data_IF_831382923982
#
_entry.id   IF_831382923982
#
_cell.length_a   1.000
_cell.length_b   1.000
_cell.length_c   1.000
_cell.angle_alpha   90.00
_cell.angle_beta   90.00
_cell.angle_gamma   90.00
#
_symmetry.space_group_name_H-M   'P 1'
#
loop_
_entity.id
_entity.type
_entity.pdbx_description
1 polymer ?
#
# COMPACT_ATOMS: atom_id res chain seq x y z
N UNK A 1 51.75 -42.73 -45.41
CA UNK A 1 52.55 -42.39 -44.17
C UNK A 1 51.61 -42.94 -43.47
N UNK A 2 52.55 -43.73 -42.32
CA UNK A 2 51.93 -44.20 -41.07
C UNK A 2 50.81 -44.19 -40.37
N UNK A 3 49.92 -45.03 -39.67
CA UNK A 3 50.49 -46.83 -39.56
C UNK A 3 49.10 -46.59 -38.64
N UNK A 4 48.56 -47.91 -38.74
CA UNK A 4 48.24 -49.39 -37.86
C UNK A 4 46.98 -48.91 -36.86
N UNK A 5 45.47 -49.56 -37.18
CA UNK A 5 44.65 -49.53 -36.55
C UNK A 5 45.37 -51.03 -35.89
N UNK A 6 45.01 -51.03 -34.17
CA UNK A 6 44.74 -52.40 -33.63
C UNK A 6 43.98 -52.19 -32.32
N UNK A 7 43.20 -53.81 -32.27
CA UNK A 7 42.06 -53.87 -31.53
C UNK A 7 42.28 -54.34 -30.25
N UNK A 8 42.02 -53.89 -29.20
CA UNK A 8 41.91 -54.56 -27.83
C UNK A 8 40.71 -53.93 -26.96
N UNK A 9 40.27 -54.99 -26.68
CA UNK A 9 38.34 -55.19 -25.72
C UNK A 9 38.32 -54.16 -24.24
N UNK A 10 37.41 -54.26 -24.55
CA UNK A 10 36.55 -53.62 -23.60
C UNK A 10 36.46 -54.85 -21.99
N UNK A 11 37.22 -54.86 -21.23
CA UNK A 11 36.89 -55.33 -20.23
C UNK A 11 35.79 -54.76 -19.05
N UNK A 12 34.66 -55.22 -18.92
CA UNK A 12 33.83 -55.45 -17.82
C UNK A 12 34.05 -53.91 -16.80
N UNK A 13 32.59 -53.02 -16.49
CA UNK A 13 32.01 -52.70 -15.46
C UNK A 13 31.51 -53.30 -14.96
N UNK A 14 32.17 -53.12 -13.36
CA UNK A 14 31.16 -53.03 -12.22
C UNK A 14 30.22 -52.19 -11.52
N UNK A 15 28.80 -52.86 -11.12
CA UNK A 15 27.42 -52.02 -10.88
C UNK A 15 27.94 -51.61 -9.42
N UNK A 16 27.10 -50.04 -9.40
CA UNK A 16 26.38 -49.68 -8.30
C UNK A 16 27.63 -48.28 -7.24
N UNK A 17 26.93 -47.11 -7.12
CA UNK A 17 26.37 -46.60 -6.10
C UNK A 17 25.89 -45.36 -6.32
N UNK A 18 24.33 -45.32 -6.09
CA UNK A 18 23.49 -44.48 -5.04
C UNK A 18 24.03 -42.88 -5.72
N UNK A 19 22.49 -42.13 -6.01
CA UNK A 19 21.96 -41.00 -5.19
C UNK A 19 23.09 -39.80 -5.17
N UNK A 20 23.19 -39.23 -5.71
CA UNK A 20 23.35 -37.67 -5.49
C UNK A 20 22.42 -36.74 -5.96
N UNK A 21 21.31 -36.61 -4.21
CA UNK A 21 20.54 -35.03 -5.09
C UNK A 21 21.46 -34.03 -5.36
N UNK A 22 21.23 -33.52 -6.10
CA UNK A 22 21.23 -31.75 -6.70
C UNK A 22 20.56 -30.93 -5.47
N UNK A 23 21.12 -30.75 -4.73
CA UNK A 23 21.42 -29.60 -4.07
C UNK A 23 21.33 -28.19 -5.34
N UNK A 24 20.07 -27.87 -4.94
CA UNK A 24 19.55 -25.96 -5.68
C UNK A 24 20.73 -25.55 -5.19
N UNK A 25 21.22 -24.37 -5.38
CA UNK A 25 21.95 -23.32 -4.82
C UNK A 25 20.35 -22.22 -3.86
N UNK A 26 20.21 -22.42 -2.70
CA UNK A 26 19.45 -22.12 -2.08
C UNK A 26 19.47 -20.21 -2.24
N UNK A 27 19.35 -19.76 -3.03
CA UNK A 27 19.34 -18.01 -3.01
C UNK A 27 18.98 -17.14 -2.14
N UNK A 28 19.70 -16.89 -1.03
CA UNK A 28 19.29 -16.93 0.34
C UNK A 28 18.88 -15.55 0.81
N UNK A 29 18.82 -14.37 -0.66
CA UNK A 29 17.91 -13.31 -0.58
C UNK A 29 16.29 -13.93 -1.17
N UNK A 30 16.08 -14.72 -1.72
CA UNK A 30 15.12 -15.20 -2.45
C UNK A 30 14.03 -15.67 -0.76
N UNK A 31 14.52 -16.44 0.13
CA UNK A 31 13.94 -16.45 1.14
C UNK A 31 13.57 -15.41 2.15
N UNK A 32 14.44 -14.70 2.56
CA UNK A 32 14.63 -13.44 3.19
C UNK A 32 13.25 -12.48 2.56
N UNK A 33 13.12 -11.94 1.25
CA UNK A 33 12.40 -10.93 1.19
C UNK A 33 10.57 -11.79 1.22
N UNK A 34 10.76 -13.01 1.39
CA UNK A 34 9.48 -13.87 1.58
C UNK A 34 8.32 -13.40 2.96
N UNK A 35 9.44 -13.44 3.47
CA UNK A 35 8.84 -12.94 5.19
C UNK A 35 8.42 -11.44 5.36
N UNK A 36 9.11 -10.32 4.86
CA UNK A 36 8.84 -9.51 4.88
C UNK A 36 7.70 -8.81 4.48
N UNK A 37 7.19 -7.37 4.60
CA UNK A 37 5.90 -7.20 4.43
C UNK A 37 5.67 -6.03 3.25
N UNK A 38 4.59 -6.07 2.90
CA UNK A 38 4.05 -5.00 1.75
C UNK A 38 4.04 -3.80 2.47
N UNK A 39 3.98 -3.14 3.34
CA UNK A 39 3.97 -2.12 3.99
C UNK A 39 5.46 -1.91 4.33
N UNK A 40 6.28 -2.33 4.10
CA UNK A 40 8.12 -2.65 4.39
C UNK A 40 8.48 -2.04 3.71
N UNK A 41 8.06 -3.02 2.18
CA UNK A 41 8.77 -2.28 1.02
C UNK A 41 8.16 -1.03 0.58
N UNK A 42 7.16 -0.57 0.93
CA UNK A 42 6.94 0.37 0.28
C UNK A 42 7.27 1.39 1.49
N UNK A 43 7.39 1.52 2.51
CA UNK A 43 8.15 2.44 3.31
C UNK A 43 9.70 2.86 3.10
N UNK A 44 10.30 1.33 2.67
CA UNK A 44 11.85 1.63 2.47
C UNK A 44 11.67 2.37 1.06
N UNK A 45 11.00 2.17 -0.16
CA UNK A 45 11.38 2.92 -1.04
C UNK A 45 9.77 2.59 -1.74
N UNK A 46 9.23 4.37 -0.85
CA UNK A 46 8.18 4.71 -1.91
C UNK A 46 7.57 4.03 -3.44
N UNK A 47 8.84 4.18 -4.47
CA UNK A 47 8.77 4.06 -5.92
C UNK A 47 7.81 2.55 -6.03
N UNK A 48 7.92 1.53 -5.13
CA UNK A 48 8.10 0.29 -4.82
C UNK A 48 6.37 0.10 -5.04
N UNK A 49 5.37 1.23 -4.86
CA UNK A 49 4.07 1.25 -4.49
C UNK A 49 3.67 0.61 -5.60
N UNK A 50 3.66 1.52 -7.10
CA UNK A 50 3.67 1.51 -8.30
C UNK A 50 3.37 -0.36 -8.79
N UNK A 51 4.63 -1.44 -8.15
CA UNK A 51 4.44 -2.32 -8.75
C UNK A 51 3.56 -2.61 -7.98
N UNK A 52 2.53 -2.83 -6.60
CA UNK A 52 2.05 -3.53 -6.21
C UNK A 52 0.53 -3.09 -6.98
N UNK A 53 0.18 -1.85 -6.70
CA UNK A 53 -1.01 -1.09 -7.60
C UNK A 53 -1.07 -1.68 -8.81
N UNK A 54 0.22 -1.91 -9.80
CA UNK A 54 0.12 -2.48 -11.13
C UNK A 54 -0.53 -4.14 -10.79
N UNK A 55 -0.56 -4.95 -9.61
CA UNK A 55 -1.29 -6.51 -9.95
C UNK A 55 -2.21 -6.27 -8.48
N UNK A 56 -2.55 -5.19 -8.20
CA UNK A 56 -3.89 -4.61 -7.26
C UNK A 56 -3.78 -5.51 -6.07
N UNK A 57 -2.55 -5.40 -5.69
CA UNK A 57 -2.06 -5.95 -4.23
C UNK A 57 -1.85 -4.30 -3.34
N UNK A 58 -3.14 -4.31 -2.06
CA UNK A 58 -3.03 -3.23 -1.26
C UNK A 58 -2.04 -3.13 -0.19
N UNK A 59 -1.13 -2.24 -0.59
CA UNK A 59 -0.32 -1.77 0.23
C UNK A 59 -0.15 -0.61 1.06
N UNK A 60 -1.21 -0.68 1.20
CA UNK A 60 -1.88 0.94 2.35
C UNK A 60 -2.38 0.28 3.51
N UNK A 61 -3.42 -0.20 3.28
CA UNK A 61 -4.22 -1.05 4.29
C UNK A 61 -3.69 -2.37 4.40
N UNK A 62 -3.48 -2.74 3.84
CA UNK A 62 -3.37 -4.71 3.63
C UNK A 62 -1.20 -4.46 3.78
N UNK A 63 -0.99 -3.86 4.30
CA UNK A 63 0.49 -3.60 4.45
C UNK A 63 1.46 -4.48 5.27
N UNK A 64 0.67 -4.99 6.22
CA UNK A 64 1.14 -5.61 7.35
C UNK A 64 1.31 -7.20 6.63
N UNK A 65 0.62 -7.55 5.58
CA UNK A 65 0.68 -8.66 4.66
C UNK A 65 2.26 -9.05 4.21
N UNK A 66 2.70 -10.25 4.52
CA UNK A 66 3.61 -10.62 3.73
C UNK A 66 3.55 -10.89 2.22
N UNK A 67 4.55 -10.46 1.41
CA UNK A 67 4.62 -10.54 0.65
C UNK A 67 4.16 -11.56 -0.36
N UNK A 68 4.56 -13.06 0.32
CA UNK A 68 4.65 -14.44 -0.50
C UNK A 68 2.56 -14.52 0.02
N UNK A 69 2.36 -14.61 1.52
CA UNK A 69 0.68 -14.50 1.40
C UNK A 69 0.00 -13.65 0.02
N UNK A 70 0.28 -12.06 0.23
CA UNK A 70 -0.45 -11.62 -0.93
C UNK A 70 -0.43 -12.56 -2.27
N UNK A 71 0.67 -12.61 -2.19
CA UNK A 71 0.69 -13.23 -3.89
C UNK A 71 0.49 -14.17 -3.92
N UNK A 72 -0.01 -15.01 -3.20
CA UNK A 72 -1.00 -16.74 -3.08
C UNK A 72 -2.46 -16.01 -3.11
N UNK A 73 -3.26 -14.92 -2.56
CA UNK A 73 -3.94 -14.68 -2.49
C UNK A 73 -4.64 -14.41 -3.82
N UNK A 74 -3.62 -13.68 -4.44
CA UNK A 74 -3.90 -13.25 -5.72
C UNK A 74 -3.79 -13.95 -6.85
N UNK A 75 -2.85 -15.23 -6.36
CA UNK A 75 -2.33 -16.40 -7.88
C UNK A 75 -1.34 -15.82 -8.62
N UNK A 76 -0.35 -15.29 -7.66
CA UNK A 76 0.75 -14.23 -8.53
C UNK A 76 1.70 -15.23 -8.10
N UNK A 77 2.97 -15.49 -9.03
CA UNK A 77 4.39 -15.59 -8.07
C UNK A 77 5.58 -14.63 -7.52
N UNK A 78 5.47 -14.89 -6.26
CA UNK A 78 6.29 -13.83 -5.47
C UNK A 78 7.79 -13.41 -6.11
N UNK A 79 8.59 -14.32 -6.82
CA UNK A 79 9.60 -14.06 -7.70
C UNK A 79 9.23 -12.90 -8.51
N UNK A 80 8.23 -13.23 -9.53
CA UNK A 80 8.01 -12.43 -10.05
C UNK A 80 7.85 -10.18 -10.19
N UNK A 81 6.96 -10.72 -8.82
CA UNK A 81 7.05 -9.13 -7.91
C UNK A 81 8.27 -9.04 -7.25
N UNK A 82 9.01 -9.96 -6.71
CA UNK A 82 10.67 -9.12 -6.52
C UNK A 82 11.13 -8.98 -7.33
N UNK A 83 11.14 -9.36 -7.91
CA UNK A 83 12.09 -8.19 -9.82
C UNK A 83 11.65 -7.13 -10.36
N UNK A 84 10.23 -6.97 -10.31
CA UNK A 84 9.41 -5.98 -10.28
C UNK A 84 9.96 -4.61 -9.47
N UNK A 85 10.01 -5.10 -8.04
CA UNK A 85 10.55 -4.31 -6.87
C UNK A 85 11.63 -3.91 -7.12
N UNK A 86 12.91 -4.79 -7.80
CA UNK A 86 14.13 -4.43 -7.60
C UNK A 86 14.52 -3.60 -9.31
N UNK A 87 13.62 -3.82 -10.05
CA UNK A 87 13.88 -3.09 -11.12
C UNK A 87 13.74 -1.52 -10.75
N UNK A 88 12.03 -1.30 -9.85
CA UNK A 88 11.75 0.07 -9.50
C UNK A 88 12.84 0.82 -8.92
N UNK A 89 13.76 0.14 -8.17
CA UNK A 89 14.87 0.93 -7.58
C UNK A 89 15.87 1.44 -8.83
N UNK A 90 16.32 0.41 -9.42
CA UNK A 90 17.03 1.31 -10.13
C UNK A 90 16.90 2.51 -10.80
N UNK A 91 15.98 3.32 -10.60
CA UNK A 91 16.38 4.52 -10.50
C UNK A 91 17.18 5.50 -9.50
N UNK A 92 17.51 6.77 -9.41
CA UNK A 92 17.67 7.58 -7.95
C UNK A 92 16.77 7.65 -7.81
N UNK A 93 16.41 7.86 -6.11
CA UNK A 93 15.31 7.56 -5.15
C UNK A 93 15.07 9.30 -5.34
N UNK A 94 14.12 9.95 -5.39
CA UNK A 94 13.71 11.66 -6.03
C UNK A 94 13.80 11.66 -3.68
N UNK A 95 15.28 12.60 -3.39
CA UNK A 95 14.85 13.18 -2.27
C UNK A 95 13.74 13.00 -1.18
N UNK A 96 12.81 13.65 -2.20
CA UNK A 96 12.06 14.12 -1.82
C UNK A 96 10.35 12.99 -1.36
N UNK A 97 10.78 11.71 -1.17
CA UNK A 97 10.37 10.67 -1.55
C UNK A 97 10.76 9.58 -0.36
N UNK A 98 11.52 9.99 0.56
CA UNK A 98 12.25 9.33 1.72
C UNK A 98 11.23 9.43 3.16
N UNK A 99 9.87 9.31 2.54
CA UNK A 99 9.23 9.71 4.29
C UNK A 99 9.45 8.54 5.53
N UNK A 100 10.51 7.49 5.07
CA UNK A 100 10.82 6.55 6.37
C UNK A 100 12.10 7.67 6.99
N UNK A 101 12.23 8.68 6.43
CA UNK A 101 13.62 9.44 7.00
C UNK A 101 13.05 10.68 7.92
N UNK A 102 11.68 11.28 7.77
CA UNK A 102 11.03 12.19 8.35
C UNK A 102 10.66 11.85 9.44
N UNK A 103 10.49 12.85 9.72
CA UNK A 103 10.42 13.09 11.55
C UNK A 103 9.26 13.06 11.72
N UNK A 104 8.32 12.51 12.86
CA UNK A 104 6.99 12.80 13.86
C UNK A 104 6.36 13.74 13.13
N UNK A 105 6.63 15.01 13.15
CA UNK A 105 6.09 15.62 13.91
C UNK A 105 5.78 16.36 12.24
N UNK A 106 6.80 16.66 11.24
CA UNK A 106 6.70 17.00 10.13
C UNK A 106 5.91 15.69 8.83
N UNK A 107 6.33 14.87 9.24
CA UNK A 107 4.97 13.81 8.13
C UNK A 107 3.30 13.98 9.15
N UNK A 108 3.23 13.92 9.73
CA UNK A 108 1.99 14.37 10.09
C UNK A 108 1.65 15.66 9.42
N UNK A 109 2.55 17.08 9.67
CA UNK A 109 2.25 18.29 8.80
C UNK A 109 2.01 18.20 7.30
N UNK A 110 3.14 17.32 6.99
CA UNK A 110 2.64 17.17 4.87
C UNK A 110 1.33 16.28 4.82
N UNK A 111 0.55 15.45 5.73
CA UNK A 111 -0.06 14.71 5.18
C UNK A 111 -1.44 15.59 5.26
N UNK A 112 -1.55 16.05 6.47
CA UNK A 112 -2.39 17.44 6.80
C UNK A 112 -2.87 18.23 5.40
N UNK A 113 -1.58 18.89 5.07
CA UNK A 113 -1.38 20.05 4.18
C UNK A 113 -1.13 19.47 2.27
N UNK A 114 -1.32 17.80 2.63
CA UNK A 114 -1.01 17.23 0.99
C UNK A 114 -2.49 16.56 0.87
N UNK A 115 -2.57 15.69 1.36
CA UNK A 115 -3.44 14.74 1.63
C UNK A 115 -5.06 15.59 2.25
N UNK A 116 -4.67 15.70 3.27
CA UNK A 116 -6.45 16.29 3.74
C UNK A 116 -6.75 17.48 3.36
N UNK A 117 -5.57 18.52 2.83
CA UNK A 117 -5.86 19.25 1.98
C UNK A 117 -6.76 18.72 0.39
N UNK A 118 -6.10 17.64 -0.33
CA UNK A 118 -6.60 17.56 -1.34
C UNK A 118 -7.83 16.92 -1.24
N UNK A 119 -8.08 16.18 0.14
CA UNK A 119 -9.58 15.64 0.14
C UNK A 119 -10.77 16.79 0.39
N UNK A 120 -10.38 18.01 1.26
CA UNK A 120 -11.01 18.79 1.42
C UNK A 120 -11.88 19.66 0.04
N UNK A 121 -10.43 19.96 -0.58
CA UNK A 121 -10.96 20.39 -1.39
C UNK A 121 -11.80 19.73 -2.60
N UNK A 122 -11.34 18.70 -2.99
CA UNK A 122 -12.26 18.22 -3.87
C UNK A 122 -13.23 17.04 -3.78
N UNK A 123 -13.50 16.96 -2.63
CA UNK A 123 -14.50 15.51 -2.12
C UNK A 123 -15.73 15.59 -2.46
N UNK A 124 -16.11 17.21 -2.19
CA UNK A 124 -17.70 17.72 -2.48
C UNK A 124 -18.13 18.12 -3.66
N UNK A 125 -16.98 18.42 -5.02
CA UNK A 125 -17.00 17.83 -5.92
C UNK A 125 -17.05 16.50 -6.65
N UNK A 126 -16.53 16.06 -6.06
CA UNK A 126 -16.30 14.75 -6.91
C UNK A 126 -18.00 13.81 -6.15
N UNK A 127 -18.59 14.10 -5.49
CA UNK A 127 -20.00 13.32 -4.83
C UNK A 127 -20.88 14.03 -5.67
N UNK A 128 -21.04 15.63 -5.72
CA UNK A 128 -21.99 16.38 -6.68
C UNK A 128 -22.02 15.57 -8.68
N UNK A 129 -20.51 15.29 -8.84
CA UNK A 129 -20.37 14.53 -9.79
C UNK A 129 -20.85 12.58 -10.41
N UNK A 130 -20.26 12.13 -9.36
CA UNK A 130 -20.61 10.66 -9.18
C UNK A 130 -22.69 10.76 -9.07
N UNK A 131 -23.22 11.38 -8.36
CA UNK A 131 -24.72 11.70 -8.55
C UNK A 131 -24.53 12.44 -9.96
N UNK A 132 -24.39 13.15 -10.54
CA UNK A 132 -24.74 13.87 -11.92
C UNK A 132 -24.77 12.76 -12.63
N UNK A 133 -23.66 12.23 -12.75
CA UNK A 133 -23.26 10.70 -13.98
C UNK A 133 -24.41 9.50 -13.56
N UNK A 134 -24.77 9.11 -12.15
CA UNK A 134 -26.02 8.29 -11.97
C UNK A 134 -27.05 8.68 -12.56
N UNK A 135 -27.83 10.02 -12.24
CA UNK A 135 -28.64 11.13 -12.81
C UNK A 135 -29.17 10.30 -14.39
N UNK A 136 -27.90 10.69 -15.21
CA UNK A 136 -28.16 11.28 -16.85
C UNK A 136 -27.95 9.48 -17.66
N UNK A 137 -27.17 8.91 -16.99
CA UNK A 137 -26.61 7.47 -17.26
C UNK A 137 -27.18 6.13 -16.74
N UNK A 138 -27.67 6.53 -15.45
CA UNK A 138 -28.28 5.20 -14.43
C UNK A 138 -29.36 4.14 -14.93
N UNK A 139 -29.88 4.84 -15.95
CA UNK A 139 -30.99 3.80 -16.77
C UNK A 139 -30.17 2.72 -17.44
N UNK A 140 -29.08 3.53 -18.57
CA UNK A 140 -27.82 2.72 -19.03
C UNK A 140 -26.68 1.68 -18.01
N UNK A 141 -26.58 2.57 -17.25
CA UNK A 141 -25.50 2.29 -16.33
C UNK A 141 -25.62 2.33 -15.27
N UNK A 142 -26.68 1.09 -14.32
CA UNK A 142 -26.77 1.16 -13.12
C UNK A 142 -26.06 0.74 -11.63
N UNK A 143 -24.88 0.52 -12.38
CA UNK A 143 -23.87 0.40 -10.95
C UNK A 143 -23.91 2.20 -10.68
N UNK A 144 -23.53 2.98 -11.52
CA UNK A 144 -23.20 4.69 -11.06
C UNK A 144 -24.32 4.93 -9.97
N UNK A 145 -25.46 4.56 -9.37
CA UNK A 145 -25.76 4.71 -8.18
C UNK A 145 -25.65 3.87 -7.16
N UNK A 146 -24.62 3.12 -6.98
CA UNK A 146 -24.20 2.23 -6.03
C UNK A 146 -23.05 3.37 -6.23
N UNK A 147 -21.89 3.29 -6.95
CA UNK A 147 -20.80 4.13 -6.71
C UNK A 147 -20.97 5.47 -6.06
N UNK A 148 -22.12 6.21 -6.67
CA UNK A 148 -22.60 7.48 -5.56
C UNK A 148 -23.16 7.08 -4.17
N UNK A 149 -23.47 6.07 -3.99
CA UNK A 149 -23.92 5.79 -2.27
C UNK A 149 -22.75 5.66 -2.05
N UNK A 150 -21.87 4.54 -2.59
CA UNK A 150 -20.60 4.41 -1.74
C UNK A 150 -19.64 5.66 -1.69
N UNK A 151 -19.41 6.67 -2.54
CA UNK A 151 -19.08 7.47 -2.51
C UNK A 151 -19.40 8.92 -1.50
N UNK A 152 -20.82 8.75 -1.36
CA UNK A 152 -21.30 9.96 -0.63
C UNK A 152 -20.66 9.28 1.39
N UNK A 153 -20.77 8.03 1.02
CA UNK A 153 -20.33 7.32 2.50
C UNK A 153 -19.23 7.18 2.88
N UNK A 154 -18.28 7.40 1.79
CA UNK A 154 -16.81 7.65 1.77
C UNK A 154 -16.63 9.45 2.32
N UNK A 155 -17.08 10.17 2.05
CA UNK A 155 -17.58 11.68 2.04
C UNK A 155 -17.40 11.79 3.32
N UNK A 156 -18.87 10.95 3.83
CA UNK A 156 -19.43 11.56 5.51
C UNK A 156 -18.28 10.94 6.36
N UNK A 157 -17.58 9.55 5.77
CA UNK A 157 -16.25 9.03 7.10
C UNK A 157 -15.20 9.78 7.22
N UNK A 158 -14.93 10.06 5.90
CA UNK A 158 -13.92 10.87 5.91
C UNK A 158 -13.94 12.38 6.77
N UNK A 159 -14.76 12.85 6.57
CA UNK A 159 -15.05 14.00 7.31
C UNK A 159 -15.10 14.24 8.75
N UNK A 160 -15.19 12.93 9.25
CA UNK A 160 -15.19 12.85 10.93
C UNK A 160 -14.10 12.64 11.31
N UNK A 161 -13.39 11.55 10.78
CA UNK A 161 -12.36 10.92 10.25
C UNK A 161 -10.99 11.96 10.29
N UNK A 162 -10.91 12.94 9.16
CA UNK A 162 -9.77 13.78 9.36
C UNK A 162 -9.56 14.93 10.06
N UNK A 163 -11.28 15.27 10.92
CA UNK A 163 -11.10 16.13 12.29
C UNK A 163 -10.68 15.47 12.97
N UNK A 164 -10.70 14.49 13.45
CA UNK A 164 -10.52 13.36 14.59
C UNK A 164 -8.54 13.58 15.02
N UNK A 165 -8.10 13.22 13.64
CA UNK A 165 -6.61 13.20 13.38
C UNK A 165 -6.18 14.33 13.57
N UNK A 166 -6.75 15.78 13.10
CA UNK A 166 -6.14 17.08 13.17
C UNK A 166 -6.00 17.67 14.24
N UNK A 167 -7.44 17.34 15.33
CA UNK A 167 -7.60 18.05 16.53
C UNK A 167 -7.38 17.24 17.78
N UNK A 168 -7.05 15.88 17.63
CA UNK A 168 -6.85 15.36 18.62
C UNK A 168 -5.43 14.63 18.15
N UNK A 169 -5.38 13.67 17.42
CA UNK A 169 -4.26 12.38 17.38
C UNK A 169 -2.61 12.95 17.35
N UNK A 170 -3.39 14.29 16.01
CA UNK A 170 -1.45 14.75 15.37
C UNK A 170 -1.10 15.68 16.75
N UNK A 171 -1.95 16.34 16.91
CA UNK A 171 -1.48 17.48 18.01
C UNK A 171 -0.63 16.17 19.34
N UNK A 172 -1.62 15.09 19.63
CA UNK A 172 -1.04 14.47 21.56
C UNK A 172 0.23 14.15 20.58
N UNK A 173 0.51 13.41 18.84
CA UNK A 173 1.61 12.91 18.35
C UNK A 173 3.02 13.89 18.69
N UNK A 174 2.35 14.96 18.38
CA UNK A 174 3.46 16.02 18.23
C UNK A 174 3.80 16.32 19.58
N UNK A 175 3.13 16.64 20.63
CA UNK A 175 3.62 16.94 22.44
C UNK A 175 4.23 15.44 22.66
N UNK A 176 3.97 14.22 22.40
CA UNK A 176 4.54 13.42 22.84
C UNK A 176 6.52 13.24 22.24
N UNK A 177 6.15 13.13 21.14
CA UNK A 177 7.43 13.49 20.18
C UNK A 177 8.50 15.03 20.98
N UNK A 178 8.00 15.59 21.11
CA UNK A 178 8.16 16.77 21.59
C UNK A 178 9.10 16.45 23.33
N UNK A 179 7.92 16.17 23.94
CA UNK A 179 8.50 15.66 25.14
C UNK A 179 9.98 14.61 25.09
N UNK A 180 9.44 13.45 24.35
CA UNK A 180 10.84 12.39 23.76
C UNK A 180 11.88 13.11 23.38
N UNK A 181 12.10 13.93 22.83
CA UNK A 181 13.10 14.84 22.40
C UNK A 181 13.82 16.06 23.08
N UNK A 182 13.13 15.99 24.39
CA UNK A 182 13.43 16.67 25.48
C UNK A 182 13.97 16.06 26.87
N UNK A 183 14.09 14.82 26.53
CA UNK A 183 14.50 13.54 27.64
C UNK A 183 13.36 13.42 28.59
N UNK A 184 12.64 13.69 28.19
CA UNK A 184 11.13 13.53 29.29
C UNK A 184 10.09 12.50 28.91
N UNK A 185 9.22 12.20 30.26
CA UNK A 185 8.14 11.06 29.51
C UNK A 185 7.36 12.03 28.62
N UNK A 186 6.28 11.59 27.87
CA UNK A 186 5.19 11.71 27.38
C UNK A 186 4.05 11.89 28.59
N UNK A 187 3.11 13.30 28.48
CA UNK A 187 2.05 13.27 29.09
C UNK A 187 1.22 11.58 29.09
N UNK A 188 0.85 10.74 30.26
CA UNK A 188 0.02 10.17 30.34
C UNK A 188 -1.65 10.45 29.63
N UNK A 189 -1.88 11.62 28.93
CA UNK A 189 -3.12 11.86 28.16
C UNK A 189 -2.95 11.73 26.71
N UNK A 190 -1.51 12.14 26.39
CA UNK A 190 -1.00 11.88 24.75
C UNK A 190 -0.88 10.70 24.80
N UNK A 191 -0.17 9.71 25.19
CA UNK A 191 0.14 7.82 25.04
C UNK A 191 -1.17 7.70 24.93
N UNK A 192 -2.30 7.61 25.97
CA UNK A 192 -3.77 7.19 25.89
C UNK A 192 -4.62 7.78 24.49
N UNK A 193 -4.66 8.84 24.38
CA UNK A 193 -4.64 8.84 23.18
C UNK A 193 -4.46 8.50 21.61
N UNK A 194 -2.63 8.51 21.86
CA UNK A 194 -2.51 8.16 20.17
C UNK A 194 -2.87 6.16 20.16
N UNK A 195 -2.88 5.64 21.54
CA UNK A 195 -2.95 4.04 21.60
C UNK A 195 -4.94 4.12 21.27
N UNK A 196 -5.72 4.99 21.78
CA UNK A 196 -6.88 4.34 21.66
C UNK A 196 -6.96 4.78 20.53
N UNK A 197 -6.48 6.11 19.58
CA UNK A 197 -6.63 6.23 17.99
C UNK A 197 -6.07 5.43 17.22
N UNK A 198 -4.92 4.53 17.59
CA UNK A 198 -4.93 3.48 16.44
C UNK A 198 -5.47 2.69 15.78
N UNK A 199 -5.60 1.66 16.82
CA UNK A 199 -6.77 0.71 16.47
C UNK A 199 -8.12 1.32 15.83
N UNK A 200 -8.51 2.82 16.28
CA UNK A 200 -9.92 3.00 15.68
C UNK A 200 -9.55 3.11 13.77
N UNK A 201 -8.51 4.20 14.10
CA UNK A 201 -8.31 4.85 12.43
C UNK A 201 -7.75 4.11 11.50
N UNK A 202 -6.82 2.97 11.88
CA UNK A 202 -6.73 1.62 11.14
C UNK A 202 -7.97 0.91 10.14
N UNK A 203 -9.37 0.58 11.42
CA UNK A 203 -10.36 -0.12 11.30
C UNK A 203 -10.43 0.89 10.45
N UNK A 204 -11.08 2.18 10.36
CA UNK A 204 -11.67 3.28 9.25
C UNK A 204 -10.56 3.29 8.02
N UNK A 205 -9.53 3.77 8.46
CA UNK A 205 -8.89 3.27 6.80
C UNK A 205 -9.50 1.84 5.97
N UNK A 206 -9.09 0.80 6.61
CA UNK A 206 -9.83 -0.60 5.68
C UNK A 206 -11.19 -0.67 5.69
N UNK A 207 -12.20 -0.05 6.58
CA UNK A 207 -13.94 0.87 6.36
C UNK A 207 -13.35 1.55 4.77
N UNK A 208 -13.09 2.66 4.91
CA UNK A 208 -12.73 3.49 3.39
C UNK A 208 -12.30 2.62 2.28
N UNK A 209 -10.97 2.32 2.61
CA UNK A 209 -10.33 1.17 1.51
C UNK A 209 -11.30 0.35 0.73
N UNK A 210 -12.29 -0.71 1.57
CA UNK A 210 -12.64 -1.58 1.31
C UNK A 210 -14.25 -0.82 0.08
N UNK A 211 -14.52 0.11 0.59
CA UNK A 211 -15.48 0.88 -0.34
C UNK A 211 -14.59 1.77 -1.50
N UNK A 212 -13.69 2.07 -1.58
CA UNK A 212 -12.76 2.50 -2.50
C UNK A 212 -12.60 1.56 -3.94
N UNK A 213 -12.15 0.15 -3.48
CA UNK A 213 -11.62 -1.13 -4.14
C UNK A 213 -13.68 -1.42 -4.73
N UNK A 214 -14.17 -1.52 -3.82
CA UNK A 214 -15.94 -1.72 -4.24
C UNK A 214 -16.26 -0.76 -5.31
N UNK A 215 -15.90 0.55 -5.44
CA UNK A 215 -16.19 1.68 -6.38
C UNK A 215 -15.18 1.38 -7.46
N UNK A 216 -14.08 0.95 -7.77
CA UNK A 216 -12.92 0.56 -8.85
C UNK A 216 -13.25 -0.95 -9.41
N UNK A 217 -14.04 -1.29 -8.87
CA UNK A 217 -14.25 -2.87 -9.40
C UNK A 217 -15.65 -2.61 -10.48
N UNK A 218 -16.83 -1.98 -9.92
CA UNK A 218 -17.71 -1.56 -10.22
C UNK A 218 -17.26 -0.72 -11.44
N UNK A 219 -16.98 0.20 -11.35
CA UNK A 219 -16.55 0.75 -12.37
C UNK A 219 -15.57 0.61 -13.29
N UNK A 220 -14.98 -1.08 -13.83
CA UNK A 220 -14.04 -1.59 -14.30
C UNK A 220 -12.78 -0.95 -14.48
N UNK A 221 -12.17 -0.81 -13.26
CA UNK A 221 -10.90 0.20 -13.33
C UNK A 221 -10.72 1.54 -13.63
N UNK A 222 -12.08 2.01 -14.21
CA UNK A 222 -12.43 3.07 -14.20
C UNK A 222 -12.29 3.57 -16.04
N UNK A 223 -12.67 2.39 -16.22
CA UNK A 223 -12.74 2.05 -17.69
C UNK A 223 -14.25 2.66 -18.15
N UNK A 224 -14.31 3.93 -19.60
CA UNK A 224 -15.00 5.09 -19.71
C UNK A 224 -15.86 4.07 -20.94
N UNK A 225 -16.70 3.82 -20.96
CA UNK A 225 -18.05 3.19 -22.18
C UNK A 225 -18.04 4.15 -23.43
N UNK A 226 -18.46 3.77 -24.40
CA UNK A 226 -18.85 4.49 -25.96
C UNK A 226 -19.38 5.23 -25.85
N UNK A 227 -20.71 5.33 -24.87
CA UNK A 227 -21.40 6.39 -25.16
C UNK A 227 -21.74 7.08 -23.90
N UNK A 228 -20.41 6.67 -23.08
CA UNK A 228 -20.18 8.32 -21.52
C UNK A 228 -19.97 9.81 -22.26
N UNK A 229 -20.74 10.82 -21.61
CA UNK A 229 -20.42 12.24 -21.97
C UNK A 229 -19.01 12.73 -20.93
N UNK A 230 -18.76 13.81 -21.15
CA UNK A 230 -17.12 14.34 -20.93
C UNK A 230 -17.56 13.86 -19.21
N UNK A 231 -18.47 14.54 -18.66
CA UNK A 231 -18.72 14.36 -17.21
C UNK A 231 -18.79 13.15 -16.78
N UNK A 232 -18.85 12.31 -17.38
CA UNK A 232 -18.87 10.50 -17.02
C UNK A 232 -16.90 10.08 -17.14
N UNK A 233 -16.55 11.40 -18.19
CA UNK A 233 -15.04 10.50 -18.06
C UNK A 233 -14.21 11.13 -16.77
N UNK A 234 -14.61 12.68 -16.73
CA UNK A 234 -13.92 13.51 -15.43
C UNK A 234 -14.16 12.79 -14.49
N UNK A 235 -15.70 12.14 -14.52
CA UNK A 235 -15.44 11.95 -12.80
C UNK A 235 -14.80 10.35 -12.58
N UNK A 236 -14.91 9.62 -13.61
CA UNK A 236 -13.80 8.81 -13.59
C UNK A 236 -12.48 9.05 -13.30
N UNK A 237 -11.73 9.82 -14.12
CA UNK A 237 -10.69 10.30 -13.63
C UNK A 237 -10.91 10.49 -12.43
N UNK A 238 -11.16 11.51 -11.51
CA UNK A 238 -11.32 12.37 -10.36
C UNK A 238 -11.26 10.98 -9.22
N UNK A 239 -12.39 10.22 -9.54
CA UNK A 239 -12.43 8.88 -8.92
C UNK A 239 -10.93 7.98 -8.76
N UNK A 240 -10.38 7.82 -9.89
CA UNK A 240 -9.20 7.48 -9.77
C UNK A 240 -8.07 8.23 -9.23
N UNK A 241 -7.54 9.75 -9.06
CA UNK A 241 -6.98 10.75 -8.62
C UNK A 241 -7.21 10.78 -7.15
N UNK A 242 -8.70 10.47 -7.13
CA UNK A 242 -8.95 9.91 -5.76
C UNK A 242 -8.79 9.07 -5.17
N UNK A 243 -8.95 7.73 -5.23
CA UNK A 243 -8.15 6.52 -5.10
C UNK A 243 -5.92 6.83 -5.01
N UNK A 244 -6.20 7.19 -5.77
CA UNK A 244 -4.23 6.89 -6.00
C UNK A 244 -3.72 7.99 -4.90
N UNK A 245 -4.38 9.30 -4.51
CA UNK A 245 -4.10 10.33 -3.85
C UNK A 245 -4.18 9.05 -2.01
N UNK A 246 -5.61 8.85 -1.73
CA UNK A 246 -5.80 7.89 -0.66
C UNK A 246 -5.29 6.74 -0.43
N UNK A 247 -5.10 5.99 -1.50
CA UNK A 247 -3.74 4.98 -1.07
C UNK A 247 -2.17 5.68 -0.55
N UNK A 248 -1.95 6.81 -0.99
CA UNK A 248 -0.66 7.33 -0.90
C UNK A 248 -0.91 7.47 0.98
N UNK A 249 -1.78 8.39 1.44
CA UNK A 249 -2.45 8.76 2.44
C UNK A 249 -2.08 7.78 3.84
N UNK A 250 -3.06 6.90 3.33
CA UNK A 250 -3.20 5.95 4.20
C UNK A 250 -1.88 4.74 4.21
N UNK A 251 -0.97 4.79 3.13
CA UNK A 251 -0.15 4.32 3.61
C UNK A 251 1.06 5.33 4.21
N UNK A 252 1.12 6.33 4.02
CA UNK A 252 2.39 6.80 5.01
C UNK A 252 1.49 6.65 6.60
N UNK A 253 0.54 6.83 6.82
CA UNK A 253 -0.39 6.89 8.45
C UNK A 253 0.07 5.44 8.62
N UNK A 254 -0.70 4.50 8.20
CA UNK A 254 -0.40 2.88 8.28
C UNK A 254 0.91 2.41 9.05
N UNK A 255 1.66 2.62 7.30
CA UNK A 255 2.84 2.05 7.50
C UNK A 255 4.25 2.79 8.18
N UNK A 256 4.36 3.90 8.40
CA UNK A 256 4.85 4.90 8.74
C UNK A 256 5.13 5.43 10.22
N UNK A 257 4.04 6.51 9.77
CA UNK A 257 3.19 7.66 10.72
C UNK A 257 3.13 6.38 11.68
N UNK A 258 2.08 6.04 12.39
CA UNK A 258 1.27 4.72 13.28
C UNK A 258 2.34 3.98 13.54
N UNK A 259 3.33 3.31 12.62
CA UNK A 259 4.51 2.28 13.60
C UNK A 259 5.48 3.03 13.96
N UNK A 260 6.09 4.24 13.74
CA UNK A 260 6.69 4.78 14.29
C UNK A 260 6.76 5.34 15.67
N UNK A 261 4.57 6.05 15.80
CA UNK A 261 4.45 6.28 16.76
C UNK A 261 3.86 5.25 17.99
N UNK A 262 4.04 4.09 17.82
CA UNK A 262 3.75 2.79 18.56
C UNK A 262 5.35 2.45 19.19
N UNK A 263 6.14 2.51 17.75
CA UNK A 263 7.63 2.35 18.43
C UNK A 263 8.30 2.99 19.65
N UNK A 264 8.25 4.18 19.04
CA UNK A 264 8.98 5.60 19.69
C UNK A 264 8.16 6.21 21.10
N UNK A 265 6.97 6.55 20.83
CA UNK A 265 6.11 7.14 21.84
C UNK A 265 5.29 6.34 22.87
N UNK A 266 4.69 5.25 22.79
CA UNK A 266 3.84 4.45 23.03
C UNK A 266 5.18 3.38 24.33
N UNK A 267 5.38 3.56 25.20
CA UNK A 267 6.14 2.35 26.04
C UNK A 267 5.39 1.36 26.35
N UNK A 268 6.58 0.22 25.69
CA UNK A 268 6.07 -1.51 25.62
C UNK A 268 5.32 -1.76 27.03
N UNK A 269 4.32 -2.42 27.26
CA UNK A 269 4.18 -3.42 28.61
C UNK A 269 4.88 -4.54 28.67
N UNK A 270 5.89 -3.36 29.89
CA UNK A 270 6.87 -4.51 30.25
C UNK A 270 6.66 -5.83 30.90
#
# INVERSE_FOLDING_TARGET
MNVQGNVITLSAFPARSKGGTMNEPKNPRGEETAGKTIGEFVAEDYRTAGVFEKYGIDFCCGGNSALSAACRQKGIDPALIVLEIEAAKTDPVARSENFAAWELPFLADYIVAVHHGYIKENIGQIVSHTHKIAEVHGPRHPELAEIAAMFEKIAADLAAHLREEEEIFFPALKRADSAGKAGKKPAQQDVDAIRGDLIRLRREHEEVGDRVHAIRHLARDFTVPGDACNTYAVTYKQLKEFEDDLHKHVHLENNILFLKAERDLIPSLV
#
